data_IF_534456595831
#
_entry.id   IF_534456595831
#
_cell.length_a   1.000
_cell.length_b   1.000
_cell.length_c   1.000
_cell.angle_alpha   90.00
_cell.angle_beta   90.00
_cell.angle_gamma   90.00
#
_symmetry.space_group_name_H-M   'P 1'
#
loop_
_entity.id
_entity.type
_entity.pdbx_description
1 polymer ?
#
# COMPACT_ATOMS: atom_id res chain seq x y z
N UNK A 1 14.66 -22.55 16.78
CA UNK A 1 12.92 -21.90 17.45
C UNK A 1 13.08 -20.76 17.10
N UNK A 2 12.94 -20.01 16.36
CA UNK A 2 12.77 -18.70 16.05
C UNK A 2 11.60 -18.29 16.82
N UNK A 3 11.55 -17.65 18.08
CA UNK A 3 10.60 -16.69 19.48
C UNK A 3 10.33 -15.27 18.35
N UNK A 4 9.25 -15.40 17.19
CA UNK A 4 8.27 -14.64 16.69
C UNK A 4 7.17 -14.27 16.95
N UNK A 5 6.78 -13.25 17.52
CA UNK A 5 5.01 -13.12 17.68
C UNK A 5 4.70 -12.25 16.78
N UNK A 6 3.51 -11.93 16.36
CA UNK A 6 2.69 -10.86 15.30
C UNK A 6 1.31 -10.19 16.59
N UNK A 7 1.14 -9.04 15.94
CA UNK A 7 -0.04 -8.71 17.11
C UNK A 7 -0.87 -7.44 15.74
N UNK A 8 -1.64 -7.23 15.16
CA UNK A 8 -2.49 -6.68 14.46
C UNK A 8 -3.04 -5.81 15.46
N UNK A 9 -3.23 -4.26 15.00
CA UNK A 9 -4.50 -3.64 15.48
C UNK A 9 -5.01 -2.63 14.38
N UNK A 10 -5.49 -1.41 14.54
CA UNK A 10 -6.09 -0.62 13.85
C UNK A 10 -5.34 0.88 14.76
N UNK A 11 -4.58 1.77 14.55
CA UNK A 11 -4.11 2.94 14.92
C UNK A 11 -5.34 4.23 14.24
N UNK A 12 -6.23 4.47 15.56
CA UNK A 12 -7.73 5.13 15.49
C UNK A 12 -6.94 6.61 14.75
N UNK A 13 -5.57 7.08 14.61
CA UNK A 13 -5.07 8.16 14.05
C UNK A 13 -3.86 7.94 14.46
N UNK A 14 -2.85 8.26 13.39
CA UNK A 14 -1.66 8.61 13.29
C UNK A 14 -0.98 9.55 13.90
N UNK A 15 -0.04 9.72 14.77
CA UNK A 15 1.11 10.79 15.52
C UNK A 15 2.02 11.21 14.47
N UNK A 16 2.52 10.81 13.61
CA UNK A 16 3.59 11.56 12.76
C UNK A 16 3.22 10.77 11.58
N UNK A 17 4.18 11.14 10.37
CA UNK A 17 3.88 10.15 9.24
C UNK A 17 4.66 9.22 9.29
N UNK A 18 4.18 8.06 8.14
CA UNK A 18 4.31 6.81 8.61
C UNK A 18 4.78 6.44 7.08
N UNK A 19 5.70 5.17 6.07
CA UNK A 19 5.77 4.51 5.02
C UNK A 19 4.85 3.44 5.33
N UNK A 20 3.72 3.33 4.33
CA UNK A 20 3.18 2.15 4.06
C UNK A 20 4.26 1.27 3.34
N UNK A 21 4.14 -0.31 4.09
CA UNK A 21 4.68 -1.38 4.21
C UNK A 21 5.02 -1.90 3.18
N UNK A 22 3.71 -2.14 2.17
CA UNK A 22 3.44 -2.55 0.32
C UNK A 22 4.01 -1.30 -0.59
N UNK A 23 3.14 -0.26 -0.44
CA UNK A 23 3.22 0.63 -1.47
C UNK A 23 4.21 1.84 -1.50
N UNK A 24 5.16 2.22 -0.27
CA UNK A 24 5.97 2.82 0.07
C UNK A 24 5.62 4.21 -0.27
N UNK A 25 4.42 4.44 0.11
CA UNK A 25 3.92 5.57 0.35
C UNK A 25 4.02 6.58 1.45
N UNK A 26 4.16 7.48 1.48
CA UNK A 26 3.42 8.26 3.21
C UNK A 26 2.58 8.19 3.59
N UNK A 27 2.33 8.03 4.51
CA UNK A 27 0.77 7.57 5.46
C UNK A 27 0.85 9.42 6.40
N UNK A 28 0.09 9.81 5.65
CA UNK A 28 0.27 11.92 6.33
C UNK A 28 0.05 11.15 8.08
N UNK A 29 0.56 11.72 8.96
CA UNK A 29 0.15 12.25 10.43
C UNK A 29 -1.57 12.71 10.40
N UNK A 30 -2.08 12.33 11.32
CA UNK A 30 -3.52 12.51 10.99
C UNK A 30 -4.07 11.20 10.22
N UNK A 31 -3.74 10.35 9.83
CA UNK A 31 -4.72 9.78 8.71
C UNK A 31 -5.11 8.71 10.02
N UNK A 32 -6.69 8.79 9.59
CA UNK A 32 -7.57 7.47 10.54
C UNK A 32 -7.54 6.73 9.92
N UNK A 33 -7.83 5.54 11.08
CA UNK A 33 -8.12 3.69 11.01
C UNK A 33 -7.07 3.55 9.97
N UNK A 34 -5.84 3.26 10.45
CA UNK A 34 -4.60 2.82 9.61
C UNK A 34 -4.21 1.34 10.01
N UNK A 35 -4.07 0.52 9.39
CA UNK A 35 -3.66 -1.13 9.81
C UNK A 35 -2.37 -0.66 10.48
N UNK A 36 -2.13 -1.37 11.48
CA UNK A 36 -0.69 -1.10 11.84
C UNK A 36 -0.73 -2.81 12.61
N UNK A 37 0.62 -3.28 12.61
CA UNK A 37 1.42 -4.80 12.77
C UNK A 37 2.60 -4.51 13.77
N UNK A 38 2.56 -5.09 14.92
CA UNK A 38 3.84 -5.26 15.40
C UNK A 38 4.15 -6.45 15.99
N UNK A 39 5.38 -6.67 15.45
CA UNK A 39 5.95 -8.38 15.26
C UNK A 39 7.58 -8.32 15.67
N UNK A 40 7.74 -9.03 16.21
CA UNK A 40 8.88 -9.88 17.20
C UNK A 40 9.87 -10.72 15.72
N UNK A 41 11.09 -10.67 15.59
CA UNK A 41 11.91 -11.35 14.55
C UNK A 41 13.54 -11.58 15.07
N UNK A 42 13.85 -12.36 15.36
CA UNK A 42 15.00 -12.75 15.63
C UNK A 42 15.50 -11.49 17.30
N UNK A 43 14.67 -11.88 17.90
CA UNK A 43 14.97 -10.66 18.92
C UNK A 43 14.52 -8.65 18.50
N UNK A 44 14.35 -8.73 17.67
CA UNK A 44 14.24 -7.19 17.25
C UNK A 44 12.46 -6.90 17.01
N UNK A 45 12.01 -5.80 17.61
CA UNK A 45 10.19 -5.63 17.16
C UNK A 45 10.49 -4.50 15.96
N UNK A 46 10.12 -4.80 15.54
CA UNK A 46 9.18 -4.37 13.94
C UNK A 46 7.74 -3.88 14.10
N UNK A 47 7.81 -2.54 13.49
CA UNK A 47 6.34 -2.06 13.33
C UNK A 47 6.09 -2.00 11.77
N UNK A 48 4.65 -2.70 11.33
CA UNK A 48 4.77 -2.16 9.88
C UNK A 48 3.36 -1.66 9.68
N UNK A 49 3.20 -0.60 8.74
CA UNK A 49 1.43 0.25 8.09
C UNK A 49 0.94 -0.03 7.02
N UNK A 50 -0.25 0.15 6.90
CA UNK A 50 -0.81 0.05 5.62
C UNK A 50 -1.45 1.22 5.10
N UNK A 51 -1.32 1.31 3.89
CA UNK A 51 -2.41 2.82 3.50
C UNK A 51 -3.58 2.19 3.00
N UNK A 52 -4.61 2.53 3.43
CA UNK A 52 -5.94 2.58 3.09
C UNK A 52 -6.22 1.78 1.53
N UNK A 53 -5.47 2.15 0.38
CA UNK A 53 -5.54 1.17 -0.71
C UNK A 53 -5.26 -0.03 -0.50
N UNK A 54 -3.75 0.07 0.06
CA UNK A 54 -3.42 -1.19 0.24
C UNK A 54 -4.24 -2.37 1.42
N UNK A 55 -4.78 -1.42 2.40
CA UNK A 55 -5.56 -2.10 3.14
C UNK A 55 -7.02 -3.04 2.59
N UNK A 56 -7.61 -2.39 1.78
CA UNK A 56 -8.47 -2.57 0.84
C UNK A 56 -8.33 -3.41 0.05
N UNK A 57 -6.78 -3.86 -0.77
CA UNK A 57 -6.62 -4.67 -1.54
C UNK A 57 -5.76 -5.58 -0.98
N UNK A 58 -5.83 -5.89 0.62
CA UNK A 58 -4.94 -6.66 1.36
C UNK A 58 -4.53 -8.22 0.59
N UNK A 59 -6.13 -8.35 0.63
CA UNK A 59 -6.40 -10.15 -0.39
C UNK A 59 -5.31 -10.11 -1.75
N UNK A 60 -5.05 -9.09 -2.44
CA UNK A 60 -3.95 -9.54 -3.42
C UNK A 60 -2.84 -8.73 -3.17
N UNK A 61 -2.59 -8.44 -2.22
CA UNK A 61 -1.25 -8.47 -1.69
C UNK A 61 -0.50 -9.71 -1.29
N UNK A 62 -1.20 -10.79 -0.91
CA UNK A 62 -0.71 -12.20 -0.66
C UNK A 62 -1.57 -13.34 -1.60
N UNK A 63 -0.59 -14.37 -2.09
CA UNK A 63 -0.59 -15.30 -2.74
C UNK A 63 -1.21 -16.36 -1.45
N UNK A 64 -1.53 -16.30 -0.35
CA UNK A 64 -1.61 -17.45 0.06
C UNK A 64 -0.66 -18.52 0.95
N UNK A 65 0.31 -18.46 0.32
CA UNK A 65 1.27 -18.73 0.83
C UNK A 65 2.73 -17.67 2.25
N UNK A 66 1.74 -16.67 2.18
CA UNK A 66 2.35 -15.89 3.44
C UNK A 66 3.23 -15.49 2.35
N UNK A 67 3.56 -15.57 1.30
CA UNK A 67 4.78 -14.04 0.44
C UNK A 67 3.91 -12.65 -0.10
N UNK A 68 4.56 -11.93 0.48
CA UNK A 68 3.47 -10.72 0.16
C UNK A 68 4.05 -10.38 -1.54
N UNK A 69 3.16 -10.07 -1.98
CA UNK A 69 3.01 -9.72 -3.81
C UNK A 69 3.43 -8.37 -4.13
N UNK A 70 4.52 -8.04 -4.97
CA UNK A 70 5.05 -6.68 -5.55
C UNK A 70 3.87 -6.22 -5.84
N UNK A 71 3.27 -4.71 -4.81
CA UNK A 71 2.64 -3.99 -5.45
C UNK A 71 2.15 -3.74 -6.46
N UNK A 72 3.60 -3.37 -7.13
CA UNK A 72 3.84 -3.15 -8.72
C UNK A 72 2.80 -3.82 -9.45
N UNK A 73 2.92 -5.27 -9.53
CA UNK A 73 2.38 -6.31 -9.96
C UNK A 73 0.56 -6.18 -9.57
N UNK A 74 0.46 -6.33 -8.17
CA UNK A 74 -0.89 -6.22 -7.83
C UNK A 74 -1.59 -5.12 -8.58
N UNK A 75 -0.89 -3.68 -8.55
CA UNK A 75 -1.78 -2.83 -9.44
C UNK A 75 -1.72 -3.09 -10.90
N UNK A 76 -1.03 -3.33 -11.32
CA UNK A 76 -1.87 -3.73 -12.76
C UNK A 76 -2.16 -5.32 -12.95
N UNK A 77 -2.38 -5.79 -12.37
CA UNK A 77 -3.76 -7.01 -12.52
C UNK A 77 -4.65 -6.25 -12.07
N UNK A 78 -4.72 -5.12 -10.96
CA UNK A 78 -6.21 -4.58 -10.68
C UNK A 78 -6.47 -4.03 -11.58
N UNK A 79 -6.19 -2.73 -12.15
CA UNK A 79 -6.28 -1.80 -13.39
C UNK A 79 -6.34 -2.54 -14.90
N UNK A 80 -5.95 -3.88 -15.04
CA UNK A 80 -5.78 -4.40 -16.66
C UNK A 80 -6.95 -4.27 -17.14
N UNK A 81 -8.34 -4.52 -16.46
CA UNK A 81 -9.55 -4.27 -17.17
C UNK A 81 -10.06 -2.92 -17.62
N UNK A 82 -9.46 -2.09 -17.01
CA UNK A 82 -9.92 -0.53 -16.69
C UNK A 82 -8.60 0.27 -17.88
N UNK A 83 -7.75 -0.29 -17.60
CA UNK A 83 -6.11 0.59 -18.62
C UNK A 83 -6.43 -0.37 -19.80
N UNK A 84 -5.75 0.50 -21.17
CA UNK A 84 -5.43 0.06 -22.20
C UNK A 84 -4.09 -1.22 -21.79
N UNK A 85 -4.05 -2.79 -22.58
CA UNK A 85 -2.67 -3.35 -22.38
C UNK A 85 -1.69 -2.94 -22.31
N UNK A 86 -1.35 -1.82 -22.81
CA UNK A 86 -0.17 -1.29 -23.18
C UNK A 86 0.61 -0.17 -21.80
N UNK A 87 -0.47 0.03 -21.08
CA UNK A 87 -0.31 0.71 -19.40
C UNK A 87 0.50 -0.15 -18.44
N UNK A 88 1.28 0.34 -18.04
CA UNK A 88 1.69 -0.73 -16.88
C UNK A 88 1.90 0.40 -15.64
N UNK A 89 2.17 -0.07 -14.46
CA UNK A 89 2.38 1.02 -12.89
C UNK A 89 3.78 1.61 -13.05
N UNK A 90 3.85 2.79 -12.95
CA UNK A 90 4.82 3.18 -13.34
C UNK A 90 5.62 3.58 -12.00
N UNK A 91 4.73 4.44 -11.38
CA UNK A 91 4.69 5.12 -9.21
C UNK A 91 3.90 5.65 -8.70
N UNK A 92 4.03 5.94 -7.50
CA UNK A 92 3.11 6.70 -7.02
C UNK A 92 3.41 8.16 -6.83
N UNK A 93 2.67 8.91 -7.05
CA UNK A 93 2.41 10.75 -6.82
C UNK A 93 1.97 11.28 -5.78
N UNK A 94 1.90 11.24 -4.81
CA UNK A 94 0.83 12.21 -3.87
C UNK A 94 -0.13 10.60 -3.79
N UNK A 95 -1.45 11.18 -3.63
CA UNK A 95 -2.71 11.12 -3.61
C UNK A 95 -2.79 9.74 -4.91
N UNK A 96 -1.90 9.85 -5.95
CA UNK A 96 -2.29 9.19 -6.93
C UNK A 96 -1.28 8.06 -7.72
N UNK A 97 -2.20 6.82 -7.83
CA UNK A 97 -0.99 5.63 -8.85
C UNK A 97 -0.76 6.27 -10.16
N UNK A 98 0.44 6.18 -11.28
CA UNK A 98 0.62 6.96 -12.30
C UNK A 98 0.80 5.62 -13.12
N UNK A 99 0.53 5.57 -14.26
CA UNK A 99 0.75 4.43 -15.27
C UNK A 99 0.82 4.90 -16.66
N UNK A 100 1.97 4.43 -17.01
CA UNK A 100 2.88 4.51 -18.28
C UNK A 100 2.63 3.80 -19.03
N UNK A 101 2.09 4.32 -20.48
CA UNK A 101 2.18 3.88 -22.09
C UNK A 101 3.57 2.84 -22.06
N UNK A 102 3.88 1.54 -22.10
CA UNK A 102 5.34 0.98 -22.55
C UNK A 102 5.87 2.14 -23.87
N UNK A 103 4.49 1.63 -25.02
CA UNK A 103 4.91 2.05 -26.04
C UNK A 103 5.38 3.70 -26.31
N UNK A 104 4.82 4.29 -25.31
CA UNK A 104 5.07 6.02 -25.35
C UNK A 104 5.32 6.65 -23.88
N UNK A 105 6.39 7.40 -23.87
CA UNK A 105 6.89 7.96 -22.66
C UNK A 105 6.33 9.28 -22.68
N UNK A 106 5.60 9.27 -23.54
CA UNK A 106 4.91 10.96 -23.01
C UNK A 106 3.25 11.06 -22.57
N UNK A 107 2.52 10.09 -22.28
CA UNK A 107 1.42 9.83 -22.07
C UNK A 107 1.73 8.86 -20.42
N UNK A 108 1.29 9.90 -19.31
CA UNK A 108 1.11 9.38 -17.75
C UNK A 108 -0.79 9.31 -17.79
N UNK A 109 -1.30 8.43 -17.60
CA UNK A 109 -2.51 8.21 -16.93
C UNK A 109 -2.33 8.57 -15.40
N UNK A 110 -3.44 9.20 -14.60
CA UNK A 110 -3.41 8.95 -13.37
C UNK A 110 -4.43 8.75 -12.49
N UNK A 111 -4.85 7.81 -11.64
CA UNK A 111 -6.26 7.44 -10.74
C UNK A 111 -5.70 7.56 -9.30
N UNK A 112 -6.67 8.38 -9.36
CA UNK A 112 -7.00 8.74 -7.69
C UNK A 112 -7.27 8.05 -6.88
N UNK A 113 -6.04 7.79 -5.79
CA UNK A 113 -6.18 6.85 -4.69
C UNK A 113 -5.49 7.56 -3.53
N UNK A 114 -5.84 8.34 -2.93
CA UNK A 114 -6.02 9.26 -1.68
C UNK A 114 -5.37 8.51 -0.15
N UNK A 115 -4.54 8.77 0.20
CA UNK A 115 -4.42 8.33 1.57
C UNK A 115 -5.47 9.08 2.66
N UNK A 116 -6.49 8.94 2.55
CA UNK A 116 -7.70 9.82 3.14
C UNK A 116 -7.05 10.23 4.14
N UNK A 117 -7.33 11.57 4.74
CA UNK A 117 -6.77 12.65 5.72
C UNK A 117 -8.34 13.45 6.43
N UNK A 118 -9.26 12.43 5.78
CA UNK A 118 -10.81 13.13 6.48
C UNK A 118 -11.16 12.34 7.15
N UNK A 119 -11.56 12.97 8.53
CA UNK A 119 -12.62 12.28 9.59
C UNK A 119 -13.34 12.16 9.16
N UNK A 120 -13.77 10.60 9.38
CA UNK A 120 -15.47 10.54 9.54
C UNK A 120 -16.18 11.22 10.52
N UNK A 121 -16.67 12.30 9.92
CA UNK A 121 -18.10 13.23 10.94
C UNK A 121 -19.04 12.23 11.65
#
# INVERSE_FOLDING_TARGET
MSNGWIESNVVKKTRKDHQCAYCSRTIPKGSPNIPHWKYSMDGEIQNSYACHWCDEHSEHLNDGHDEIADFADCVDEYFYFELPEDYRFYKTDGDYLVFRDNDNDSVDVRIFAPIIQKEVK
#
